data_IF_276819516398
#
_entry.id   IF_276819516398
#
_cell.length_a   1.000
_cell.length_b   1.000
_cell.length_c   1.000
_cell.angle_alpha   90.00
_cell.angle_beta   90.00
_cell.angle_gamma   90.00
#
_symmetry.space_group_name_H-M   'P 1'
#
loop_
_entity.id
_entity.type
_entity.pdbx_description
1 polymer ?
#
# COMPACT_ATOMS: atom_id res chain seq x y z
N UNK A 1 9.59 18.19 42.57
CA UNK A 1 11.18 17.30 42.53
C UNK A 1 10.58 15.79 42.11
N UNK A 2 10.52 16.10 40.64
CA UNK A 2 9.96 14.45 39.61
C UNK A 2 11.35 13.86 40.04
N UNK A 3 11.00 12.56 40.27
CA UNK A 3 11.95 11.24 39.93
C UNK A 3 11.70 10.55 38.82
N UNK A 4 12.97 10.30 38.33
CA UNK A 4 12.75 9.78 36.97
C UNK A 4 11.84 8.16 36.73
N UNK A 5 10.78 8.52 36.21
CA UNK A 5 9.90 6.94 35.26
C UNK A 5 11.51 5.93 35.10
N UNK A 6 11.23 4.97 36.16
CA UNK A 6 11.98 3.84 36.25
C UNK A 6 12.13 2.85 34.32
N UNK A 7 13.23 3.53 34.08
CA UNK A 7 14.00 3.21 32.28
C UNK A 7 13.53 1.68 32.18
N UNK A 8 14.22 0.46 33.23
CA UNK A 8 13.98 -0.54 33.23
C UNK A 8 12.73 -1.50 33.28
N UNK A 9 11.66 -0.46 33.92
CA UNK A 9 10.16 -1.11 33.83
C UNK A 9 9.30 -0.75 31.67
N UNK A 10 9.95 -0.08 31.38
CA UNK A 10 9.47 0.52 30.49
C UNK A 10 9.73 -0.21 29.18
N UNK A 11 11.03 -0.77 29.54
CA UNK A 11 11.69 -1.46 28.35
C UNK A 11 11.16 -2.53 28.68
N UNK A 12 10.49 -3.28 29.09
CA UNK A 12 10.12 -4.77 30.24
C UNK A 12 8.90 -4.85 28.93
N UNK A 13 7.96 -3.81 29.13
CA UNK A 13 6.39 -3.74 28.54
C UNK A 13 6.53 -3.53 27.06
N UNK A 14 7.79 -2.90 26.14
CA UNK A 14 7.68 -2.91 24.83
C UNK A 14 8.70 -3.89 24.19
N UNK A 15 9.46 -5.03 24.82
CA UNK A 15 9.90 -5.98 24.71
C UNK A 15 8.67 -7.13 25.05
N UNK A 16 7.76 -6.92 25.74
CA UNK A 16 6.21 -7.95 25.52
C UNK A 16 5.86 -7.73 24.73
N UNK A 17 5.39 -6.57 23.93
CA UNK A 17 4.23 -6.30 22.90
C UNK A 17 5.43 -6.94 22.27
N UNK A 18 6.53 -6.33 21.62
CA UNK A 18 7.56 -6.66 20.66
C UNK A 18 7.28 -8.65 20.12
N UNK A 19 7.39 -9.39 21.63
CA UNK A 19 7.10 -10.59 21.56
C UNK A 19 5.72 -11.37 21.44
N UNK A 20 4.81 -10.19 21.56
CA UNK A 20 3.46 -11.26 20.79
C UNK A 20 3.23 -11.36 19.77
N UNK A 21 4.51 -10.54 18.50
CA UNK A 21 3.69 -10.78 17.39
C UNK A 21 4.89 -11.37 16.50
N UNK A 22 5.47 -12.43 17.29
CA UNK A 22 6.20 -13.95 16.75
C UNK A 22 5.35 -14.95 16.93
N UNK A 23 3.89 -15.32 16.68
CA UNK A 23 2.67 -15.96 16.69
C UNK A 23 2.14 -15.73 15.11
N UNK A 24 2.03 -16.16 14.17
CA UNK A 24 0.95 -16.15 13.51
C UNK A 24 -0.64 -16.16 13.74
N UNK A 25 -0.97 -15.31 13.68
CA UNK A 25 -2.65 -15.16 13.87
C UNK A 25 -3.67 -15.11 13.22
N UNK A 26 -3.68 -16.35 13.31
CA UNK A 26 -5.34 -16.75 12.74
C UNK A 26 -6.53 -15.92 12.75
N UNK A 27 -7.20 -15.87 11.38
CA UNK A 27 -7.96 -14.67 11.31
C UNK A 27 -9.28 -14.66 12.00
N UNK A 28 -9.40 -15.89 12.95
CA UNK A 28 -10.56 -16.53 14.01
C UNK A 28 -11.04 -15.98 14.86
N UNK A 29 -9.90 -15.81 15.90
CA UNK A 29 -10.07 -14.95 17.51
C UNK A 29 -9.97 -13.79 17.65
N UNK A 30 -11.54 -12.96 18.15
CA UNK A 30 -11.37 -12.04 18.32
C UNK A 30 -10.28 -11.53 19.63
N UNK A 31 -9.61 -10.79 19.85
CA UNK A 31 -8.88 -10.63 21.02
C UNK A 31 -9.80 -10.06 22.12
N UNK A 32 -10.34 -11.00 22.60
CA UNK A 32 -10.82 -10.57 23.69
C UNK A 32 -9.72 -10.02 24.61
N UNK A 33 -9.95 -9.43 25.48
CA UNK A 33 -8.63 -8.87 26.24
C UNK A 33 -8.04 -9.32 27.15
N UNK A 34 -6.75 -9.70 27.20
CA UNK A 34 -6.39 -10.82 27.96
C UNK A 34 -6.37 -10.35 28.95
N UNK A 35 -7.12 -10.96 29.94
CA UNK A 35 -7.94 -11.16 31.28
C UNK A 35 -6.28 -11.72 32.08
N UNK A 36 -5.37 -10.43 32.29
CA UNK A 36 -4.18 -10.46 32.62
C UNK A 36 -4.54 -10.87 34.10
N UNK A 37 -4.87 -11.88 34.58
CA UNK A 37 -5.48 -12.74 35.49
C UNK A 37 -4.32 -11.97 37.02
N UNK A 38 -5.24 -10.70 38.03
CA UNK A 38 -4.54 -9.71 39.14
C UNK A 38 -4.17 -10.12 39.91
N UNK A 39 -3.10 -10.33 40.10
CA UNK A 39 -2.17 -10.21 40.75
C UNK A 39 -2.59 -10.83 42.40
N UNK A 40 -2.13 -11.47 43.20
CA UNK A 40 -2.65 -11.60 44.64
C UNK A 40 -2.71 -10.55 45.51
N UNK A 41 -1.67 -9.18 45.11
CA UNK A 41 -1.24 -8.10 46.32
C UNK A 41 -2.74 -7.37 46.19
N UNK A 42 -2.93 -6.92 44.99
CA UNK A 42 -3.87 -6.36 44.90
C UNK A 42 -5.28 -6.03 45.70
N UNK A 43 -5.71 -4.80 46.57
CA UNK A 43 -6.97 -5.12 47.50
C UNK A 43 -7.44 -3.91 46.48
N UNK A 44 -8.81 -3.84 45.85
CA UNK A 44 -9.74 -3.06 45.76
C UNK A 44 -10.46 -2.29 46.80
N UNK A 45 -10.14 -3.17 47.77
CA UNK A 45 -11.42 -2.75 48.89
C UNK A 45 -11.18 -1.17 49.22
N UNK A 46 -9.88 -0.16 48.81
CA UNK A 46 -9.34 1.02 49.43
C UNK A 46 -9.13 1.82 47.90
N UNK A 47 -10.17 1.57 46.94
CA UNK A 47 -10.15 2.55 45.74
C UNK A 47 -10.51 3.35 46.23
N UNK A 48 -10.29 4.97 45.95
CA UNK A 48 -10.89 6.13 46.31
C UNK A 48 -10.98 7.07 45.49
N UNK A 49 -10.53 6.71 43.95
CA UNK A 49 -10.69 7.41 42.67
C UNK A 49 -10.90 6.78 41.26
N UNK A 50 -11.84 6.85 40.25
CA UNK A 50 -11.99 6.46 39.33
C UNK A 50 -11.29 7.37 38.04
N UNK A 51 -10.39 7.55 37.77
CA UNK A 51 -10.25 8.29 36.39
C UNK A 51 -11.15 7.50 35.05
N UNK A 52 -11.50 8.81 34.30
CA UNK A 52 -11.93 8.06 32.90
C UNK A 52 -11.22 8.61 31.93
N UNK A 53 -11.11 8.42 30.56
CA UNK A 53 -10.22 8.97 29.64
C UNK A 53 -9.01 7.80 29.48
N UNK A 54 -8.33 8.00 28.61
CA UNK A 54 -6.99 7.45 28.05
C UNK A 54 -6.26 7.73 26.84
N UNK A 55 -5.26 7.17 26.39
CA UNK A 55 -5.02 7.68 25.36
C UNK A 55 -5.44 8.11 24.15
N UNK A 56 -5.68 9.19 23.14
CA UNK A 56 -5.84 8.94 21.70
C UNK A 56 -4.56 9.28 20.93
N UNK A 57 -3.64 8.11 20.38
CA UNK A 57 -2.95 8.58 19.46
C UNK A 57 -3.54 8.94 17.53
N UNK A 58 -3.69 10.29 17.20
CA UNK A 58 -3.57 10.32 15.91
C UNK A 58 -2.34 10.42 15.47
N UNK A 59 -2.52 10.26 14.08
CA UNK A 59 -1.63 10.01 13.28
C UNK A 59 -1.55 11.03 12.25
N UNK A 60 -0.26 11.61 11.31
CA UNK A 60 0.05 12.83 10.17
C UNK A 60 0.85 12.36 9.86
N UNK A 61 0.78 12.16 8.31
CA UNK A 61 1.83 12.42 6.98
C UNK A 61 2.58 13.36 7.12
N UNK A 62 3.93 13.34 6.91
CA UNK A 62 4.53 14.27 6.85
C UNK A 62 5.14 14.42 5.32
N UNK A 63 5.26 15.70 4.77
CA UNK A 63 5.57 15.56 3.08
C UNK A 63 4.40 15.69 2.27
N UNK A 64 5.11 15.06 1.16
CA UNK A 64 3.88 14.60 0.05
C UNK A 64 3.80 13.41 0.30
N UNK A 65 2.03 13.12 -0.16
CA UNK A 65 1.14 12.18 -0.10
C UNK A 65 0.79 11.48 -2.04
N UNK A 66 1.52 12.13 -2.50
CA UNK A 66 1.19 12.22 -4.42
C UNK A 66 2.17 11.52 -4.78
N UNK A 67 2.47 10.49 -5.39
CA UNK A 67 3.34 9.47 -6.07
C UNK A 67 3.17 8.91 -7.74
N UNK A 68 4.36 8.56 -8.08
CA UNK A 68 4.30 7.98 -9.48
C UNK A 68 4.17 6.34 -9.27
N UNK A 69 4.04 5.91 -10.82
CA UNK A 69 3.59 4.53 -10.84
C UNK A 69 5.16 3.89 -10.41
N UNK A 70 5.59 2.71 -9.56
CA UNK A 70 6.73 2.26 -9.46
C UNK A 70 7.74 3.20 -8.85
N UNK A 71 7.23 3.83 -8.05
CA UNK A 71 8.12 4.69 -7.35
C UNK A 71 8.08 3.57 -5.53
N UNK A 72 9.18 3.13 -4.67
CA UNK A 72 9.90 3.12 -4.20
C UNK A 72 9.83 4.65 -2.89
N UNK A 73 8.95 4.75 -2.08
CA UNK A 73 8.93 6.09 -1.22
C UNK A 73 9.04 5.30 -0.01
N UNK A 74 9.49 6.61 1.21
CA UNK A 74 9.59 6.36 2.65
C UNK A 74 8.50 7.30 3.14
N UNK A 75 7.26 7.00 3.23
CA UNK A 75 6.56 7.71 4.46
C UNK A 75 6.74 8.31 5.72
N UNK A 76 6.67 9.51 6.11
CA UNK A 76 6.94 9.90 7.63
C UNK A 76 5.85 10.08 8.48
N UNK A 77 5.70 9.41 8.97
CA UNK A 77 4.42 9.49 9.84
C UNK A 77 4.45 9.96 11.75
N UNK A 78 4.25 11.39 11.61
CA UNK A 78 3.67 11.71 13.13
C UNK A 78 3.03 11.65 13.58
N UNK A 79 3.09 11.12 15.13
CA UNK A 79 2.00 10.73 16.08
C UNK A 79 2.05 11.63 17.14
N UNK A 80 0.57 11.82 17.28
CA UNK A 80 0.54 12.92 18.32
C UNK A 80 -0.89 12.46 19.33
N UNK A 81 -0.15 12.66 20.83
CA UNK A 81 -1.30 11.93 21.66
C UNK A 81 -2.20 13.02 22.11
N UNK A 82 -3.60 12.94 22.10
CA UNK A 82 -4.45 14.12 22.19
C UNK A 82 -5.61 13.23 23.44
N UNK A 83 -4.85 12.32 23.68
CA UNK A 83 -5.75 11.87 25.00
C UNK A 83 -5.42 12.88 26.69
N UNK A 84 -7.20 12.83 26.56
CA UNK A 84 -7.60 13.56 27.89
C UNK A 84 -8.61 12.66 28.50
N UNK A 85 -8.34 13.44 30.44
CA UNK A 85 -9.21 12.62 31.34
C UNK A 85 -10.49 13.25 30.99
N UNK A 86 -11.39 12.51 30.76
CA UNK A 86 -12.61 12.76 30.50
C UNK A 86 -13.67 13.05 32.62
N UNK A 87 -13.42 12.53 33.37
CA UNK A 87 -14.06 12.55 34.24
C UNK A 87 -13.18 12.09 35.06
N UNK A 88 -13.87 12.34 36.88
CA UNK A 88 -13.50 11.93 38.00
C UNK A 88 -14.23 11.17 38.78
N UNK A 89 -14.39 10.29 39.36
CA UNK A 89 -15.55 9.77 40.71
C UNK A 89 -14.33 9.37 41.55
N UNK A 90 -15.33 9.65 42.73
CA UNK A 90 -15.03 9.26 44.05
C UNK A 90 -15.36 8.53 44.12
N UNK A 91 -14.87 7.16 44.88
CA UNK A 91 -15.27 5.63 45.16
C UNK A 91 -15.89 5.82 46.80
N UNK A 92 -14.82 6.34 47.23
CA UNK A 92 -15.42 6.86 48.99
C UNK A 92 -16.47 7.71 49.14
N UNK A 93 -17.10 7.87 49.92
CA UNK A 93 -18.52 8.72 50.56
C UNK A 93 -18.52 8.99 52.25
N UNK A 94 -17.27 8.35 52.86
CA UNK A 94 -17.33 8.48 54.19
C UNK A 94 -16.58 9.85 54.68
N UNK A 95 -17.45 10.38 55.25
CA UNK A 95 -16.75 11.43 56.18
C UNK A 95 -17.47 11.88 57.35
N UNK A 96 -16.29 11.82 58.23
CA UNK A 96 -15.32 12.55 57.78
C UNK A 96 -13.82 11.45 57.75
N UNK A 97 -13.43 11.62 56.89
CA UNK A 97 -11.94 10.97 55.82
C UNK A 97 -11.09 11.39 57.08
N UNK A 98 -9.46 10.50 57.17
CA UNK A 98 -8.44 10.92 58.41
C UNK A 98 -7.67 11.47 57.34
N UNK A 99 -6.94 12.31 57.85
CA UNK A 99 -5.77 13.09 57.26
C UNK A 99 -4.81 12.25 56.32
N UNK A 100 -4.30 10.97 56.84
CA UNK A 100 -3.94 10.02 55.94
C UNK A 100 -4.41 9.75 54.75
N UNK A 101 -5.84 9.00 54.99
CA UNK A 101 -6.68 9.35 53.64
C UNK A 101 -6.98 9.99 52.56
N UNK A 102 -6.92 11.26 52.91
CA UNK A 102 -7.01 12.78 52.53
C UNK A 102 -5.77 12.52 51.54
N UNK A 103 -4.61 12.27 52.01
CA UNK A 103 -3.23 12.60 51.78
C UNK A 103 -3.17 11.22 50.58
N UNK A 104 -3.26 10.03 50.94
CA UNK A 104 -3.24 8.68 50.17
C UNK A 104 -4.19 9.18 48.63
N UNK A 105 -5.87 9.93 48.56
CA UNK A 105 -6.67 10.38 47.63
C UNK A 105 -5.74 11.46 47.20
N UNK A 106 -5.23 12.44 47.10
CA UNK A 106 -4.62 13.44 47.02
C UNK A 106 -3.38 12.75 45.68
N UNK A 107 -2.42 11.90 46.35
CA UNK A 107 -1.72 11.06 45.52
C UNK A 107 -1.81 10.36 44.65
N UNK A 108 -2.95 9.38 44.84
CA UNK A 108 -3.58 8.39 44.04
C UNK A 108 -3.87 9.05 42.57
N UNK A 109 -4.93 10.04 43.11
CA UNK A 109 -5.85 11.30 41.72
C UNK A 109 -4.11 11.93 41.08
N UNK A 110 -3.01 11.93 41.53
CA UNK A 110 -2.11 12.45 40.69
C UNK A 110 -1.33 10.95 39.80
N UNK A 111 -1.35 9.93 40.39
CA UNK A 111 -0.83 9.19 39.50
C UNK A 111 -1.58 8.27 38.42
N UNK A 112 -3.12 8.55 38.68
CA UNK A 112 -4.45 8.46 37.85
C UNK A 112 -4.15 9.16 37.00
N UNK A 113 -3.59 10.66 36.89
CA UNK A 113 -3.49 11.42 36.05
C UNK A 113 -2.83 11.33 34.65
N UNK A 114 -1.78 10.23 34.93
CA UNK A 114 -1.05 9.06 34.23
C UNK A 114 -1.70 8.33 33.20
N UNK A 115 -3.18 8.21 33.46
CA UNK A 115 -3.89 7.25 32.78
C UNK A 115 -4.13 7.16 31.33
N UNK A 116 -3.69 8.67 30.78
CA UNK A 116 -3.50 9.14 29.44
C UNK A 116 -2.46 9.55 28.38
N UNK A 117 -1.51 8.59 28.75
CA UNK A 117 -0.02 8.72 28.37
C UNK A 117 0.04 7.19 27.51
N UNK A 118 0.04 7.32 26.51
CA UNK A 118 0.38 5.70 25.89
C UNK A 118 1.79 5.74 25.74
N UNK A 119 2.03 4.51 26.37
CA UNK A 119 3.58 3.79 26.99
C UNK A 119 4.09 2.43 26.03
N UNK A 120 5.48 2.74 25.23
CA UNK A 120 5.50 1.69 24.36
C UNK A 120 5.01 1.40 23.14
N UNK A 121 4.23 2.57 22.55
CA UNK A 121 3.97 2.78 21.14
C UNK A 121 4.16 2.04 19.68
N UNK A 122 3.53 1.17 19.60
CA UNK A 122 4.31 0.40 18.38
C UNK A 122 2.82 0.47 16.81
N UNK A 123 3.34 1.13 16.28
CA UNK A 123 2.54 1.13 15.10
C UNK A 123 2.94 0.56 13.85
N UNK A 124 1.85 -0.16 13.08
CA UNK A 124 1.97 -0.91 11.93
C UNK A 124 1.17 -0.89 10.86
N UNK A 125 2.01 -0.39 9.85
CA UNK A 125 1.12 0.21 8.32
C UNK A 125 0.79 -0.97 7.66
N UNK A 126 -0.50 -1.24 6.81
CA UNK A 126 -0.98 -2.32 6.11
C UNK A 126 -1.94 -1.69 5.09
N UNK A 127 -1.12 -1.90 3.95
CA UNK A 127 -2.51 -1.77 2.35
C UNK A 127 -3.19 -3.09 2.38
N UNK A 128 -4.70 -2.95 2.50
CA UNK A 128 -5.35 -4.01 1.92
C UNK A 128 -5.48 -4.02 0.08
N UNK A 129 -5.14 -3.15 -0.39
CA UNK A 129 -4.66 -3.05 -1.78
C UNK A 129 -3.51 -3.28 -2.63
N UNK A 130 -3.60 -4.42 -3.18
CA UNK A 130 -2.72 -5.07 -3.74
C UNK A 130 -1.37 -4.14 -4.57
N UNK A 131 -1.50 -2.94 -5.24
CA UNK A 131 -1.57 -1.75 -5.72
C UNK A 131 -0.37 -0.94 -5.20
N UNK A 132 -0.29 -1.12 -3.75
CA UNK A 132 0.56 -0.48 -2.35
C UNK A 132 1.01 -1.39 -1.80
N UNK A 133 2.16 -2.01 -2.07
CA UNK A 133 2.71 -2.75 -0.98
C UNK A 133 3.61 -2.10 -0.12
N UNK A 134 3.35 -2.50 1.25
CA UNK A 134 4.16 -2.05 2.77
C UNK A 134 5.31 -2.95 2.70
N UNK A 135 6.66 -2.43 2.63
CA UNK A 135 7.58 -3.21 2.83
C UNK A 135 8.23 -3.36 4.05
N UNK A 136 8.12 -2.17 5.09
CA UNK A 136 8.33 -2.25 6.62
C UNK A 136 7.69 -2.65 7.51
N UNK A 137 8.27 -3.14 8.34
CA UNK A 137 7.56 -3.74 9.76
C UNK A 137 6.91 -2.68 10.61
N UNK A 138 6.53 -3.36 11.56
CA UNK A 138 6.32 -2.54 12.94
C UNK A 138 7.17 -1.43 13.21
N UNK A 139 6.96 -0.16 13.48
CA UNK A 139 8.21 0.85 13.82
C UNK A 139 7.42 0.69 15.76
N UNK A 140 8.23 1.25 16.09
CA UNK A 140 8.01 1.49 17.50
C UNK A 140 8.33 3.41 17.76
N UNK A 141 7.55 3.97 18.33
CA UNK A 141 7.29 5.49 18.49
C UNK A 141 7.88 5.79 20.18
N UNK A 142 8.27 4.68 20.98
CA UNK A 142 8.24 5.12 22.40
C UNK A 142 6.99 5.20 23.28
N UNK A 143 6.94 6.46 24.10
CA UNK A 143 5.68 6.93 25.21
C UNK A 143 5.56 8.38 24.62
N UNK A 144 4.47 8.55 24.68
CA UNK A 144 3.73 9.88 24.66
C UNK A 144 3.22 10.29 25.18
N UNK A 145 3.22 10.86 26.32
CA UNK A 145 2.30 11.46 27.24
C UNK A 145 1.36 12.74 26.40
N UNK A 146 0.30 13.04 27.52
CA UNK A 146 -0.89 13.71 26.69
C UNK A 146 -0.39 15.23 26.27
N UNK A 147 -0.61 15.52 25.01
CA UNK A 147 0.04 16.25 23.90
C UNK A 147 1.15 16.60 23.92
N UNK A 148 1.90 15.46 24.03
CA UNK A 148 3.59 15.26 23.24
C UNK A 148 2.69 14.56 21.60
N UNK A 149 3.99 14.89 21.06
CA UNK A 149 4.08 14.13 19.61
C UNK A 149 5.70 13.66 19.83
N UNK A 150 5.99 12.99 18.47
CA UNK A 150 6.80 12.00 18.00
C UNK A 150 8.16 13.43 18.21
N UNK A 151 9.61 12.53 18.43
CA UNK A 151 10.23 13.56 18.80
C UNK A 151 11.20 13.32 16.86
N UNK A 152 10.97 11.92 16.20
CA UNK A 152 11.46 11.43 15.09
C UNK A 152 10.21 10.67 14.60
N UNK A 153 10.01 11.33 13.43
CA UNK A 153 8.83 10.37 12.33
C UNK A 153 8.55 9.27 12.33
N UNK A 154 8.04 8.19 12.51
CA UNK A 154 7.86 7.07 11.56
C UNK A 154 7.80 6.69 10.21
N UNK A 155 8.43 5.88 10.04
CA UNK A 155 9.28 5.55 8.71
C UNK A 155 8.58 4.38 7.81
N UNK A 156 7.88 4.74 7.23
CA UNK A 156 7.19 3.15 6.71
C UNK A 156 7.41 3.50 5.08
N UNK A 157 8.23 2.22 4.31
CA UNK A 157 8.73 1.95 2.89
C UNK A 157 7.52 1.35 2.52
N UNK A 158 6.97 2.31 1.24
CA UNK A 158 5.83 1.19 0.49
C UNK A 158 6.34 1.35 -1.08
N UNK A 159 5.65 0.95 -1.57
CA UNK A 159 6.48 0.33 -3.18
C UNK A 159 4.58 0.91 -4.14
N UNK A 160 4.70 1.07 -4.73
CA UNK A 160 3.46 1.63 -5.62
C UNK A 160 3.65 0.58 -6.82
N UNK A 161 2.93 -0.02 -7.03
CA UNK A 161 2.80 -1.19 -8.27
C UNK A 161 2.73 -0.45 -9.61
N UNK A 162 3.61 -0.59 -10.61
CA UNK A 162 3.96 -0.31 -11.90
C UNK A 162 2.55 0.19 -13.01
N UNK A 163 1.45 -0.87 -12.51
CA UNK A 163 0.23 -0.88 -13.26
C UNK A 163 -0.62 -0.46 -11.99
N UNK A 164 0.04 0.17 -11.03
CA UNK A 164 -1.51 1.06 -10.19
C UNK A 164 -2.35 2.27 -10.51
N UNK A 165 -3.57 1.77 -10.91
CA UNK A 165 -4.71 3.01 -11.28
C UNK A 165 -4.36 3.88 -10.62
N UNK A 166 -4.81 5.26 -11.28
CA UNK A 166 -4.39 6.29 -10.72
C UNK A 166 -5.73 6.52 -9.94
N UNK A 167 -5.53 7.36 -8.52
CA UNK A 167 -6.62 7.35 -7.41
C UNK A 167 -5.80 7.49 -5.84
N UNK A 168 -6.93 7.64 -4.85
CA UNK A 168 -6.56 7.06 -3.34
C UNK A 168 -6.38 5.69 -2.76
N UNK A 169 -5.51 5.84 -2.42
CA UNK A 169 -5.07 4.34 -1.57
C UNK A 169 -5.33 4.78 -0.23
N UNK A 170 -5.96 4.69 0.48
CA UNK A 170 -6.11 4.44 1.99
C UNK A 170 -5.30 2.98 2.88
N UNK A 171 -4.42 3.64 3.75
CA UNK A 171 -3.42 2.87 4.45
C UNK A 171 -3.88 2.81 5.81
N UNK A 172 -3.69 1.55 5.97
CA UNK A 172 -4.14 0.98 7.99
C UNK A 172 -3.17 1.54 8.55
N UNK A 173 -3.66 2.29 9.33
CA UNK A 173 -2.26 2.36 10.71
C UNK A 173 -2.63 1.64 11.54
N UNK A 174 -2.69 0.71 12.22
CA UNK A 174 -3.05 -0.03 13.83
C UNK A 174 -1.62 0.25 14.64
N UNK A 175 -2.32 1.20 15.95
CA UNK A 175 -1.53 1.58 16.83
C UNK A 175 -2.02 0.23 18.00
N UNK A 176 -0.60 -0.10 18.54
CA UNK A 176 -0.82 -1.02 19.72
C UNK A 176 0.09 0.31 21.01
N UNK A 177 -0.81 0.33 22.58
CA UNK A 177 0.10 0.82 23.23
C UNK A 177 -0.38 0.25 24.91
N UNK A 178 0.54 0.30 25.74
CA UNK A 178 0.60 0.30 26.96
C UNK A 178 -0.46 1.27 27.47
N UNK A 179 -1.26 1.44 28.21
CA UNK A 179 -1.51 2.62 29.53
C UNK A 179 -1.61 2.19 30.82
N UNK A 180 -1.66 3.10 31.55
CA UNK A 180 -2.02 2.69 32.84
C UNK A 180 -3.61 2.89 33.19
N UNK A 181 -4.01 1.58 33.41
CA UNK A 181 -5.72 1.43 33.56
C UNK A 181 -6.32 1.60 34.78
N UNK A 182 -5.07 0.84 36.30
CA UNK A 182 -5.52 1.59 37.80
C UNK A 182 -3.95 2.30 38.65
N UNK A 183 -4.36 2.61 39.61
CA UNK A 183 -3.22 2.67 40.62
C UNK A 183 -3.85 2.51 42.06
N UNK A 184 -3.19 1.79 42.87
CA UNK A 184 -3.53 1.58 44.19
C UNK A 184 -2.42 2.55 44.64
N UNK A 185 -3.49 3.00 46.67
CA UNK A 185 -2.00 3.44 47.06
C UNK A 185 -2.05 3.59 48.54
N UNK A 186 -1.15 2.78 48.94
CA UNK A 186 -1.56 1.67 50.48
C UNK A 186 0.19 2.86 51.51
N UNK A 187 -0.20 2.93 52.32
CA UNK A 187 0.74 3.37 53.52
C UNK A 187 0.55 3.58 54.85
N UNK A 188 1.29 3.88 55.83
CA UNK A 188 1.07 3.71 57.40
C UNK A 188 0.51 5.09 58.18
N UNK A 189 1.19 5.99 57.71
CA UNK A 189 0.86 7.53 58.31
C UNK A 189 1.24 8.69 57.62
N UNK A 190 0.54 10.04 58.31
CA UNK A 190 0.43 10.64 57.29
C UNK A 190 1.54 12.06 58.40
N UNK A 191 2.65 12.55 57.82
CA UNK A 191 3.66 13.38 57.72
C UNK A 191 4.06 14.85 57.40
N UNK A 192 4.49 15.56 57.51
CA UNK A 192 4.79 16.88 56.74
C UNK A 192 5.67 16.73 55.59
N UNK A 193 6.53 15.47 55.38
CA UNK A 193 7.21 14.83 54.35
C UNK A 193 6.40 14.09 53.33
N UNK A 194 4.98 13.85 53.51
CA UNK A 194 4.26 12.68 52.69
C UNK A 194 4.06 11.22 53.56
N UNK A 195 3.29 10.64 52.97
CA UNK A 195 2.99 9.23 53.36
C UNK A 195 3.94 8.06 53.84
N UNK A 196 4.64 7.87 54.72
CA UNK A 196 5.00 6.71 55.32
C UNK A 196 5.32 5.33 54.91
N UNK A 197 6.06 4.89 54.29
CA UNK A 197 5.99 3.29 53.74
C UNK A 197 4.96 3.40 53.23
N UNK A 198 5.07 4.47 52.13
CA UNK A 198 4.16 4.32 50.65
C UNK A 198 4.25 3.20 49.87
N UNK A 199 3.36 2.66 49.81
CA UNK A 199 3.00 1.40 48.60
C UNK A 199 2.65 1.60 47.36
N UNK A 200 2.87 1.62 45.75
CA UNK A 200 2.16 2.17 45.07
C UNK A 200 2.28 1.11 44.14
N UNK A 201 0.85 0.32 43.27
CA UNK A 201 0.73 -0.64 42.48
C UNK A 201 0.03 -0.04 41.52
N UNK A 202 0.57 -0.37 40.19
CA UNK A 202 0.33 0.43 38.82
C UNK A 202 0.12 -1.12 37.90
N UNK A 203 -1.02 -0.44 37.63
CA UNK A 203 -2.01 -1.66 36.96
C UNK A 203 -1.70 -0.73 35.69
N UNK A 204 -1.70 -2.14 34.56
CA UNK A 204 -1.43 -1.98 32.91
C UNK A 204 -2.16 -2.14 32.32
N UNK A 205 -2.70 -2.01 31.16
CA UNK A 205 -3.54 -2.41 30.04
C UNK A 205 -3.02 -2.17 28.76
N UNK A 206 -3.66 -3.00 27.62
CA UNK A 206 -2.76 -2.83 26.14
C UNK A 206 -4.29 -1.83 25.30
N UNK A 207 -3.94 -0.94 24.86
CA UNK A 207 -5.25 -0.47 23.90
C UNK A 207 -4.47 -0.67 22.72
N UNK A 208 -5.20 -0.49 21.69
CA UNK A 208 -5.62 -0.55 20.41
C UNK A 208 -6.08 0.87 20.01
N UNK A 209 -6.03 1.26 18.68
CA UNK A 209 -6.14 2.46 18.10
C UNK A 209 -6.23 2.23 16.71
N UNK A 210 -7.21 2.16 15.82
CA UNK A 210 -7.10 2.16 14.59
C UNK A 210 -6.84 3.78 14.07
N UNK A 211 -6.54 4.24 13.24
CA UNK A 211 -5.76 5.08 12.12
C UNK A 211 -5.61 5.02 10.89
N UNK A 212 -6.04 6.16 9.84
CA UNK A 212 -5.77 5.72 8.39
C UNK A 212 -5.02 7.74 7.61
N UNK A 213 -3.83 6.92 6.76
CA UNK A 213 -3.54 7.31 6.35
C UNK A 213 -3.37 7.31 4.66
N UNK A 214 -3.59 7.92 3.77
CA UNK A 214 -3.68 8.25 2.34
C UNK A 214 -2.64 8.44 1.56
N UNK A 215 -2.59 7.99 0.33
CA UNK A 215 -1.11 8.45 -0.61
C UNK A 215 -2.18 8.08 -1.74
N UNK A 216 -1.77 9.20 -2.62
CA UNK A 216 -2.40 9.34 -3.83
C UNK A 216 -1.50 8.96 -5.75
N UNK A 217 -1.88 8.17 -6.36
CA UNK A 217 -1.41 7.79 -7.37
C UNK A 217 -1.65 8.80 -8.25
N UNK A 218 -0.45 9.20 -9.17
CA UNK A 218 -0.58 10.01 -10.00
C UNK A 218 -1.66 9.88 -11.27
N UNK A 219 -2.31 10.53 -12.08
CA UNK A 219 -2.47 10.29 -12.89
C UNK A 219 -1.45 10.27 -14.14
N UNK A 220 -1.01 9.32 -15.17
CA UNK A 220 -0.52 9.40 -16.01
C UNK A 220 -0.48 8.50 -17.39
N UNK A 221 -0.10 8.95 -18.24
CA UNK A 221 -0.35 8.52 -19.57
C UNK A 221 0.49 6.98 -19.64
N UNK A 222 -0.46 5.84 -20.18
CA UNK A 222 0.64 5.06 -20.29
C UNK A 222 0.19 4.49 -21.49
N UNK A 223 0.95 3.31 -22.93
CA UNK A 223 0.71 3.29 -23.90
C UNK A 223 0.83 1.65 -24.19
N UNK A 224 -0.09 1.09 -24.75
CA UNK A 224 -0.03 -0.22 -25.26
C UNK A 224 -0.08 0.15 -26.43
N UNK A 225 0.65 -1.26 -27.52
CA UNK A 225 0.17 -1.62 -28.65
C UNK A 225 -1.21 -2.78 -29.04
N UNK A 226 -2.23 -2.32 -29.97
CA UNK A 226 -3.15 -2.86 -30.26
C UNK A 226 -3.30 -3.68 -31.71
N UNK A 227 -2.19 -3.40 -32.25
CA UNK A 227 -2.34 -3.90 -33.51
C UNK A 227 -0.89 -3.37 -34.63
N UNK A 228 0.02 -4.70 -34.97
CA UNK A 228 0.67 -4.47 -36.28
C UNK A 228 0.25 -5.35 -36.82
N UNK A 229 1.09 -4.02 -38.34
CA UNK A 229 0.45 -4.63 -39.60
C UNK A 229 1.50 -4.19 -40.31
N UNK A 230 1.77 -5.06 -41.63
CA UNK A 230 2.68 -5.29 -42.94
C UNK A 230 3.71 -6.09 -42.84
N UNK A 231 4.62 -6.27 -43.94
CA UNK A 231 5.28 -7.70 -44.31
C UNK A 231 6.56 -7.02 -44.24
N UNK A 232 7.38 -7.94 -43.65
CA UNK A 232 8.90 -7.80 -43.58
C UNK A 232 9.65 -9.01 -44.37
N UNK A 233 10.59 -8.74 -45.06
CA UNK A 233 11.32 -9.95 -45.83
C UNK A 233 12.15 -9.66 -45.90
N UNK A 234 13.44 -11.02 -45.72
CA UNK A 234 14.59 -10.81 -45.73
C UNK A 234 15.78 -9.98 -46.81
N UNK A 235 16.28 -9.43 -46.71
CA UNK A 235 16.91 -8.34 -47.81
C UNK A 235 16.03 -7.28 -48.64
N UNK A 236 14.23 -7.06 -47.89
CA UNK A 236 13.91 -6.39 -48.26
C UNK A 236 13.95 -4.74 -47.62
N UNK A 237 13.32 -3.71 -47.75
CA UNK A 237 12.61 -2.65 -47.43
C UNK A 237 11.39 -3.30 -47.03
N UNK A 238 10.41 -2.72 -46.03
CA UNK A 238 9.10 -3.31 -45.56
C UNK A 238 8.37 -1.79 -44.66
N UNK A 239 7.53 -2.12 -44.56
CA UNK A 239 6.74 -0.47 -44.00
C UNK A 239 5.77 -1.61 -43.59
N UNK A 240 6.10 -1.05 -41.70
CA UNK A 240 4.72 -1.24 -40.66
C UNK A 240 4.19 -0.13 -39.57
N UNK A 241 2.96 -0.66 -40.15
CA UNK A 241 1.81 0.10 -39.06
C UNK A 241 1.40 -0.53 -37.90
N UNK A 242 2.24 0.48 -36.77
CA UNK A 242 1.69 0.01 -35.69
C UNK A 242 0.94 1.04 -34.85
N UNK A 243 -0.87 0.61 -34.33
CA UNK A 243 -1.62 1.17 -33.53
C UNK A 243 -1.39 1.33 -32.23
N UNK A 244 -0.72 2.31 -31.96
CA UNK A 244 -0.59 2.64 -30.24
C UNK A 244 -2.33 3.33 -30.08
N UNK A 245 -2.19 2.45 -28.65
CA UNK A 245 -3.26 3.09 -27.51
C UNK A 245 -3.07 4.04 -26.46
N UNK A 246 -3.35 5.05 -26.15
CA UNK A 246 -3.56 5.41 -24.50
C UNK A 246 -4.16 4.86 -23.91
N UNK A 247 -3.50 3.71 -22.89
CA UNK A 247 -4.43 2.93 -21.56
C UNK A 247 -4.32 3.91 -20.45
N UNK A 248 -3.54 5.33 -20.23
CA UNK A 248 -3.40 5.93 -18.99
C UNK A 248 -4.51 6.34 -18.68
N UNK A 249 -4.65 7.30 -17.75
CA UNK A 249 -5.53 8.39 -17.76
C UNK A 249 -5.71 10.05 -17.81
N UNK A 250 -3.93 10.33 -18.36
CA UNK A 250 -4.00 11.61 -18.43
C UNK A 250 -3.78 11.65 -20.51
N UNK A 251 -4.31 13.00 -20.44
CA UNK A 251 -4.19 13.18 -21.84
C UNK A 251 -2.90 13.34 -22.23
N UNK A 252 -2.42 13.09 -23.48
CA UNK A 252 -1.12 13.27 -24.23
C UNK A 252 -1.09 14.13 -25.76
N UNK A 253 0.03 14.89 -25.70
CA UNK A 253 0.03 16.38 -26.72
C UNK A 253 1.73 15.80 -27.52
N UNK A 254 1.26 16.26 -28.63
CA UNK A 254 2.78 16.24 -29.49
C UNK A 254 3.77 15.32 -29.26
N UNK A 255 2.68 13.83 -28.80
CA UNK A 255 3.45 12.34 -29.17
C UNK A 255 4.22 11.90 -30.38
N UNK A 256 5.58 11.71 -30.51
CA UNK A 256 6.09 10.98 -31.51
C UNK A 256 6.60 9.82 -30.97
N UNK A 257 6.31 8.47 -31.43
CA UNK A 257 6.64 7.26 -31.43
C UNK A 257 8.37 7.10 -32.16
N UNK A 258 9.47 6.42 -31.27
CA UNK A 258 10.43 6.24 -31.58
C UNK A 258 10.87 4.79 -31.02
N UNK A 259 10.96 4.74 -32.53
CA UNK A 259 11.70 2.47 -32.38
C UNK A 259 13.36 2.43 -32.13
N UNK A 260 13.68 2.19 -31.32
CA UNK A 260 15.25 1.61 -31.69
C UNK A 260 15.49 0.28 -32.46
N UNK A 261 15.98 0.15 -33.53
CA UNK A 261 16.56 -0.73 -34.19
C UNK A 261 17.46 -1.43 -33.93
N UNK A 262 17.51 -2.69 -34.24
CA UNK A 262 18.86 -3.72 -33.97
C UNK A 262 18.91 -4.70 -34.80
N UNK A 263 19.75 -5.28 -35.52
CA UNK A 263 20.11 -6.54 -36.06
C UNK A 263 18.77 -7.38 -36.09
N UNK A 264 17.99 -7.84 -37.14
CA UNK A 264 18.30 -7.48 -38.43
C UNK A 264 17.82 -5.98 -38.98
N UNK A 265 17.26 -5.16 -38.74
CA UNK A 265 16.74 -4.25 -38.74
C UNK A 265 17.57 -2.91 -38.88
N UNK A 266 17.74 -2.27 -39.78
CA UNK A 266 17.96 -0.68 -39.88
C UNK A 266 16.73 -0.17 -40.66
N UNK A 267 16.88 1.25 -40.28
CA UNK A 267 16.31 2.43 -40.59
C UNK A 267 17.09 3.88 -40.70
N UNK A 268 16.30 4.61 -41.46
CA UNK A 268 16.52 5.67 -41.45
C UNK A 268 15.70 6.74 -40.88
N UNK A 269 13.89 6.20 -40.57
CA UNK A 269 13.21 7.22 -39.86
C UNK A 269 12.76 6.29 -38.77
N UNK A 270 13.71 6.43 -38.10
CA UNK A 270 13.02 5.67 -36.43
C UNK A 270 12.30 6.17 -35.67
N UNK A 271 11.33 7.54 -35.59
CA UNK A 271 10.38 8.14 -35.70
C UNK A 271 9.00 8.53 -36.47
N UNK A 272 8.04 8.17 -35.30
CA UNK A 272 6.19 8.43 -36.45
C UNK A 272 5.98 9.51 -35.07
N UNK A 273 5.00 10.86 -35.92
CA UNK A 273 4.67 11.30 -34.62
C UNK A 273 2.77 11.19 -34.71
N UNK A 274 2.37 11.27 -33.65
CA UNK A 274 1.32 10.22 -33.54
C UNK A 274 -0.11 11.23 -32.83
N UNK A 275 0.56 12.46 -32.67
CA UNK A 275 -0.57 14.03 -32.24
C UNK A 275 -0.88 13.49 -30.67
N UNK A 276 -2.28 13.74 -30.82
CA UNK A 276 -2.71 14.34 -29.31
C UNK A 276 -3.38 12.98 -28.89
N UNK A 277 -3.56 12.24 -28.05
CA UNK A 277 -4.47 11.13 -27.81
C UNK A 277 -4.76 11.30 -26.41
N UNK A 278 -6.49 11.66 -26.21
CA UNK A 278 -7.11 11.25 -24.78
C UNK A 278 -7.13 9.64 -24.70
N UNK A 279 -7.35 9.68 -23.10
CA UNK A 279 -7.36 8.50 -22.60
C UNK A 279 -8.40 7.48 -23.39
N UNK A 280 -7.91 6.06 -23.45
CA UNK A 280 -8.41 4.85 -24.30
C UNK A 280 -8.26 5.44 -25.90
N UNK A 281 -8.06 6.70 -26.39
CA UNK A 281 -7.64 7.00 -28.02
C UNK A 281 -6.71 6.12 -28.43
N UNK A 282 -6.74 6.10 -29.90
CA UNK A 282 -5.24 5.36 -30.64
C UNK A 282 -5.05 6.21 -31.89
N UNK A 283 -3.54 5.81 -32.24
CA UNK A 283 -3.08 6.12 -33.09
C UNK A 283 -2.51 5.58 -34.09
N UNK A 284 -1.95 5.57 -35.06
CA UNK A 284 -0.84 4.31 -36.39
C UNK A 284 0.47 5.52 -36.23
N UNK A 285 1.39 4.74 -35.86
CA UNK A 285 2.91 5.06 -36.45
C UNK A 285 2.93 4.73 -37.66
N UNK A 286 3.78 4.93 -38.41
CA UNK A 286 4.39 3.98 -39.68
C UNK A 286 5.58 4.23 -39.64
N UNK A 287 6.77 3.07 -39.64
CA UNK A 287 8.15 2.69 -39.84
C UNK A 287 8.23 2.50 -41.27
N UNK A 288 9.29 2.50 -41.92
CA UNK A 288 10.13 1.95 -43.06
C UNK A 288 11.10 1.02 -42.17
N UNK A 289 11.63 0.04 -42.79
CA UNK A 289 11.90 -0.71 -42.09
C UNK A 289 13.02 -1.33 -43.38
N UNK A 290 14.90 -1.45 -43.11
CA UNK A 290 15.18 -2.73 -43.85
C UNK A 290 16.14 -3.79 -42.97
N UNK A 291 15.78 -5.00 -43.87
CA UNK A 291 15.86 -6.28 -43.31
C UNK A 291 17.24 -7.02 -43.83
N UNK A 292 17.91 -7.08 -43.22
CA UNK A 292 19.12 -7.80 -43.23
C UNK A 292 19.37 -9.30 -43.80
N UNK A 293 19.68 -9.70 -45.06
CA UNK A 293 19.53 -10.61 -45.85
C UNK A 293 19.84 -11.47 -45.11
N UNK A 294 21.24 -11.69 -44.45
CA UNK A 294 21.13 -13.14 -43.60
C UNK A 294 20.95 -12.61 -42.67
N UNK A 295 19.82 -12.39 -41.69
CA UNK A 295 19.03 -12.45 -41.10
C UNK A 295 18.19 -13.55 -40.88
N UNK A 296 17.44 -14.05 -39.81
CA UNK A 296 16.64 -15.16 -39.22
C UNK A 296 15.30 -15.16 -39.69
N UNK A 297 14.69 -15.65 -40.47
CA UNK A 297 12.83 -15.52 -40.67
C UNK A 297 12.90 -16.22 -39.07
N UNK A 298 11.65 -15.18 -38.20
CA UNK A 298 11.25 -15.36 -36.98
C UNK A 298 10.48 -13.93 -36.66
N UNK A 299 9.83 -14.04 -35.66
CA UNK A 299 8.90 -13.36 -35.15
C UNK A 299 10.31 -12.45 -33.43
N UNK A 300 10.18 -11.57 -34.14
CA UNK A 300 11.16 -9.97 -33.78
C UNK A 300 10.54 -9.24 -33.08
N UNK A 301 11.11 -8.75 -31.59
CA UNK A 301 10.18 -7.56 -30.96
C UNK A 301 11.23 -6.12 -30.83
N UNK A 302 10.55 -5.10 -31.68
CA UNK A 302 11.31 -4.25 -31.48
C UNK A 302 10.98 -3.17 -30.60
N UNK A 303 11.61 -2.62 -29.81
CA UNK A 303 11.87 -1.24 -28.67
C UNK A 303 11.34 -0.24 -29.15
N UNK A 304 10.42 0.31 -28.78
CA UNK A 304 9.81 1.57 -28.84
C UNK A 304 9.34 2.51 -27.46
N UNK A 305 9.46 3.36 -27.92
CA UNK A 305 8.88 4.60 -26.75
C UNK A 305 8.40 5.79 -27.32
N UNK A 306 6.84 6.17 -26.51
CA UNK A 306 6.38 7.71 -26.76
C UNK A 306 6.78 8.21 -26.37
N UNK A 307 7.64 9.58 -26.81
CA UNK A 307 8.06 10.93 -26.11
C UNK A 307 7.16 11.89 -26.56
N UNK A 308 6.61 12.63 -24.99
CA UNK A 308 5.34 13.39 -25.42
C UNK A 308 5.33 14.49 -24.42
N UNK A 309 4.12 14.90 -24.37
CA UNK A 309 4.04 16.74 -23.22
C UNK A 309 2.36 16.08 -22.87
N UNK A 310 3.00 15.96 -21.49
CA UNK A 310 1.91 16.03 -20.42
C UNK A 310 0.94 17.13 -20.09
N UNK A 311 -0.15 17.02 -19.32
CA UNK A 311 -0.92 18.09 -19.27
C UNK A 311 -0.66 19.28 -18.79
N UNK A 312 0.54 19.15 -17.91
CA UNK A 312 0.85 20.35 -17.27
C UNK A 312 2.12 20.89 -18.36
N UNK A 313 2.52 20.81 -19.31
CA UNK A 313 3.15 20.90 -20.28
C UNK A 313 5.08 20.94 -20.08
N UNK A 314 5.21 19.61 -19.26
CA UNK A 314 6.14 18.78 -19.06
C UNK A 314 6.46 17.71 -20.17
N UNK A 315 7.23 17.88 -21.20
CA UNK A 315 8.24 16.57 -21.89
C UNK A 315 8.47 15.53 -20.73
N UNK A 316 7.64 14.14 -21.56
CA UNK A 316 8.11 12.60 -20.92
C UNK A 316 8.43 11.64 -21.54
N UNK A 317 8.63 10.55 -21.57
CA UNK A 317 8.80 9.50 -22.51
C UNK A 317 8.29 8.00 -21.59
N UNK A 318 7.66 7.46 -21.93
CA UNK A 318 7.02 6.31 -21.60
C UNK A 318 8.07 5.43 -21.43
N UNK A 319 7.57 4.17 -20.63
CA UNK A 319 8.25 2.97 -20.07
C UNK A 319 8.11 2.66 -22.10
N UNK A 320 8.95 1.28 -21.88
CA UNK A 320 9.33 0.94 -23.26
C UNK A 320 8.29 -0.29 -24.10
N UNK A 321 7.87 0.55 -24.63
CA UNK A 321 6.34 -0.97 -25.69
C UNK A 321 7.70 -1.69 -26.50
N UNK A 322 6.93 -3.04 -26.79
CA UNK A 322 8.10 -3.83 -27.69
C UNK A 322 6.74 -3.95 -28.80
N UNK A 323 7.01 -3.93 -30.64
CA UNK A 323 6.71 -3.90 -31.44
C UNK A 323 6.82 -5.64 -31.47
N UNK A 324 5.71 -6.15 -31.55
CA UNK A 324 5.88 -7.64 -32.18
C UNK A 324 5.22 -7.60 -33.73
N UNK A 325 6.63 -8.31 -34.83
CA UNK A 325 6.49 -8.49 -35.97
C UNK A 325 7.31 -9.57 -36.32
N UNK A 326 6.97 -10.19 -37.79
CA UNK A 326 7.11 -11.39 -38.10
C UNK A 326 8.08 -10.85 -39.47
N UNK A 327 8.94 -11.53 -39.56
CA UNK A 327 10.53 -11.51 -40.98
C UNK A 327 9.89 -12.73 -41.51
N UNK A 328 9.83 -13.02 -42.93
CA UNK A 328 9.63 -13.86 -43.93
C UNK A 328 10.63 -13.75 -44.83
N UNK A 329 11.18 -15.07 -44.69
CA UNK A 329 12.23 -15.58 -45.66
C UNK A 329 12.43 -14.96 -46.99
N UNK A 330 13.51 -14.98 -47.62
CA UNK A 330 13.85 -13.82 -48.57
C UNK A 330 13.22 -14.81 -50.16
N UNK A 331 12.43 -14.35 -51.02
CA UNK A 331 11.28 -14.54 -51.94
C UNK A 331 9.87 -15.41 -51.90
N UNK A 332 9.40 -14.80 -50.54
CA UNK A 332 8.18 -15.02 -50.15
C UNK A 332 7.77 -13.63 -50.61
N UNK A 333 7.69 -13.43 -51.29
CA UNK A 333 6.84 -11.92 -52.05
C UNK A 333 5.50 -12.41 -52.87
N UNK A 334 4.56 -12.83 -51.94
CA UNK A 334 3.24 -13.08 -52.60
C UNK A 334 3.15 -12.38 -53.58
N UNK A 335 2.72 -12.21 -54.46
CA UNK A 335 1.96 -11.74 -55.81
C UNK A 335 0.16 -11.21 -54.75
N UNK A 336 0.06 -10.50 -54.69
CA UNK A 336 -0.80 -9.71 -54.23
C UNK A 336 -2.70 -10.81 -54.26
N UNK A 337 -2.39 -10.86 -52.50
CA UNK A 337 -4.23 -11.34 -52.59
C UNK A 337 -4.42 -10.81 -50.83
N UNK A 338 -4.03 -10.32 -50.46
CA UNK A 338 -4.16 -9.34 -49.26
C UNK A 338 -5.53 -9.50 -48.90
N UNK A 339 -6.34 -10.37 -48.95
CA UNK A 339 -7.48 -10.97 -48.21
C UNK A 339 -7.63 -12.03 -48.11
N UNK A 340 -8.80 -12.79 -47.21
CA UNK A 340 -9.58 -14.31 -47.80
C UNK A 340 -8.50 -15.98 -47.19
N UNK A 341 -7.30 -15.66 -46.87
CA UNK A 341 -7.15 -17.37 -46.48
C UNK A 341 -7.45 -17.44 -44.97
N UNK A 342 -7.27 -16.76 -44.27
CA UNK A 342 -8.13 -17.37 -42.98
C UNK A 342 -9.44 -17.26 -43.21
N UNK A 343 -10.41 -16.85 -44.28
CA UNK A 343 -11.91 -16.96 -43.92
C UNK A 343 -11.99 -18.40 -45.00
N UNK A 344 -11.58 -18.56 -46.03
CA UNK A 344 -11.30 -19.97 -46.46
C UNK A 344 -10.75 -21.24 -46.24
N UNK A 345 -10.24 -20.78 -44.73
CA UNK A 345 -10.08 -22.20 -44.20
C UNK A 345 -11.31 -22.33 -42.97
N UNK A 346 -11.73 -21.03 -42.60
CA UNK A 346 -12.20 -21.19 -41.41
C UNK A 346 -13.81 -22.30 -42.55
N UNK A 347 -13.94 -21.48 -43.85
CA UNK A 347 -15.49 -21.92 -44.36
C UNK A 347 -15.27 -23.53 -44.68
N UNK A 348 -13.87 -23.89 -45.32
CA UNK A 348 -13.62 -25.45 -45.36
C UNK A 348 -14.39 -26.27 -44.26
N UNK A 349 -13.63 -26.01 -42.93
CA UNK A 349 -13.58 -26.63 -41.13
C UNK A 349 -15.34 -26.80 -41.16
N UNK A 350 -16.05 -25.56 -41.23
CA UNK A 350 -16.97 -25.88 -41.18
C UNK A 350 -18.29 -26.10 -42.03
N UNK A 351 -17.83 -26.42 -43.24
CA UNK A 351 -18.48 -27.28 -44.25
C UNK A 351 -17.89 -28.55 -43.86
N UNK A 352 -17.32 -29.19 -43.62
CA UNK A 352 -16.54 -30.11 -43.22
C UNK A 352 -16.99 -30.88 -41.78
N UNK A 353 -17.20 -29.71 -40.96
CA UNK A 353 -18.16 -30.16 -39.41
C UNK A 353 -19.18 -30.30 -40.31
N UNK A 354 -20.32 -29.47 -40.53
CA UNK A 354 -21.15 -29.22 -40.96
C UNK A 354 -22.18 -31.07 -41.93
N UNK A 355 -20.74 -31.31 -42.74
CA UNK A 355 -21.24 -32.40 -43.31
C UNK A 355 -20.70 -33.97 -42.19
N UNK A 356 -19.65 -33.68 -41.78
CA UNK A 356 -19.57 -34.29 -40.51
C UNK A 356 -20.88 -34.99 -39.75
N UNK A 357 -21.35 -33.33 -39.10
CA UNK A 357 -22.03 -33.74 -38.23
C UNK A 357 -23.94 -33.99 -38.82
N UNK A 358 -24.01 -33.50 -39.85
CA UNK A 358 -24.81 -34.38 -40.88
C UNK A 358 -25.27 -36.24 -41.35
N UNK A 359 -24.00 -36.64 -41.46
CA UNK A 359 -23.27 -38.10 -41.05
C UNK A 359 -23.39 -38.59 -40.38
N UNK A 360 -23.19 -38.08 -39.11
CA UNK A 360 -23.25 -38.35 -37.58
C UNK A 360 -24.92 -38.51 -37.08
N UNK A 361 -25.60 -37.53 -36.91
CA UNK A 361 -27.04 -37.34 -37.19
C UNK A 361 -27.91 -38.58 -37.94
N UNK A 362 -27.63 -38.20 -39.45
CA UNK A 362 -28.22 -38.99 -39.87
C UNK A 362 -28.36 -40.98 -39.71
N UNK A 363 -27.57 -40.89 -39.25
CA UNK A 363 -26.94 -42.30 -38.48
C UNK A 363 -27.36 -42.52 -37.15
N UNK A 364 -27.80 -41.82 -36.31
CA UNK A 364 -28.45 -42.05 -35.13
C UNK A 364 -29.92 -41.72 -35.41
N UNK A 365 -30.81 -42.31 -36.87
CA UNK A 365 -31.82 -42.63 -36.74
C UNK A 365 -32.31 -43.55 -37.18
N UNK A 366 -31.19 -44.70 -37.96
CA UNK A 366 -31.67 -45.65 -38.43
C UNK A 366 -31.29 -46.72 -37.08
N UNK A 367 -31.02 -46.55 -35.90
CA UNK A 367 -30.29 -47.52 -34.71
C UNK A 367 -31.85 -47.44 -34.18
N UNK A 368 -32.69 -46.22 -34.29
CA UNK A 368 -34.38 -46.47 -32.89
C UNK A 368 -35.58 -47.05 -33.77
#
# INVERSE_FOLDING_TARGET
>A
MIKNINFKTVVSVSLILSLLFVLPVSADDAMSTMDLKLPDFFNFDENYYTVYGGPDVSATLIGDNEYSRGDEVTLNVNLMNKGVITGFKSEQDNNPISALDQKIQQTEMGYEAQRTTAIGIVAILTSDDPNIRVKSGPQEAGTLASGEQTTDPLKFNIEVSKNAPAGEYPLNLTLYYGYQENVEINGDNETSLGITNMEVGLWYAVGQQMDQVSVIVKKEADFDITNVTGELVLGQEGIIHVTYKNVGEEAVKDATVRISSADPFSTTDDQSFIGTLEPGESADAIFKLKVDETGVAKTYAINSEVKYEDTDGHSKTSDTVKITTEVLPAGSSDSGSGTYVGIVVVLIVVVVAAIGAKKFLGKKEEDN
#
